data_IF_579036493282
#
_entry.id   IF_579036493282
#
_cell.length_a   1.000
_cell.length_b   1.000
_cell.length_c   1.000
_cell.angle_alpha   90.00
_cell.angle_beta   90.00
_cell.angle_gamma   90.00
#
_symmetry.space_group_name_H-M   'P 1'
#
loop_
_entity.id
_entity.type
_entity.pdbx_description
1 polymer ?
#
# COMPACT_ATOMS: atom_id res chain seq x y z
N UNK A 1 -16.67 -6.10 5.82
CA UNK A 1 -16.25 -5.81 4.20
C UNK A 1 -14.81 -4.71 4.36
N UNK A 2 -13.74 -4.73 4.14
CA UNK A 2 -12.84 -3.75 4.43
C UNK A 2 -13.20 -2.89 2.89
N UNK A 3 -14.43 -2.94 2.00
CA UNK A 3 -14.62 -2.23 1.07
C UNK A 3 -15.54 -0.78 1.00
N UNK A 4 -16.05 -1.02 1.81
CA UNK A 4 -17.01 -0.19 2.25
C UNK A 4 -16.55 1.23 3.10
N UNK A 5 -15.49 1.11 3.60
CA UNK A 5 -14.86 2.19 4.64
C UNK A 5 -14.79 3.98 3.82
N UNK A 6 -15.06 4.46 4.44
CA UNK A 6 -14.31 6.17 4.08
C UNK A 6 -13.49 6.05 3.52
N UNK A 7 -13.07 7.01 2.44
CA UNK A 7 -11.95 7.44 1.90
C UNK A 7 -11.63 8.44 2.15
N UNK A 8 -10.51 8.40 3.37
CA UNK A 8 -10.23 10.13 3.79
C UNK A 8 -9.18 10.58 2.61
N UNK A 9 -8.05 9.44 2.00
CA UNK A 9 -7.52 10.62 1.02
C UNK A 9 -7.33 9.12 -0.03
N UNK A 10 -6.53 9.84 -0.95
CA UNK A 10 -6.42 9.10 -1.99
C UNK A 10 -5.08 9.61 -3.12
N UNK A 11 -3.96 8.81 -3.65
CA UNK A 11 -3.23 9.12 -4.43
C UNK A 11 -4.03 8.20 -5.89
N UNK A 12 -2.82 8.45 -6.63
CA UNK A 12 -2.47 7.83 -8.08
C UNK A 12 -2.53 6.16 -7.54
N UNK A 13 -1.31 5.78 -6.16
CA UNK A 13 -1.00 4.50 -6.20
C UNK A 13 -1.89 3.84 -4.65
N UNK A 14 -2.54 4.52 -3.92
CA UNK A 14 -2.71 5.00 -2.82
C UNK A 14 -4.08 5.16 -2.56
N UNK A 15 -4.63 4.14 -1.47
CA UNK A 15 -6.27 5.00 -0.83
C UNK A 15 -6.25 4.72 1.04
N UNK A 16 -6.02 6.00 1.31
CA UNK A 16 -6.47 6.33 2.94
C UNK A 16 -7.67 6.15 3.25
N UNK A 17 -8.49 4.92 4.36
CA UNK A 17 -9.35 4.80 4.58
C UNK A 17 -10.10 4.78 6.03
N UNK A 18 -10.64 5.40 6.77
CA UNK A 18 -11.18 5.24 7.80
C UNK A 18 -11.84 4.49 8.13
N UNK A 19 -10.79 3.00 9.27
CA UNK A 19 -11.80 2.08 10.04
C UNK A 19 -12.15 2.86 11.51
N UNK A 20 -12.69 2.16 12.09
CA UNK A 20 -12.83 2.51 13.67
C UNK A 20 -11.62 3.17 14.43
N UNK A 21 -11.16 1.53 14.77
CA UNK A 21 -9.81 1.52 15.34
C UNK A 21 -8.47 1.87 14.77
N UNK A 22 -8.57 2.10 13.51
CA UNK A 22 -7.23 1.96 12.20
C UNK A 22 -7.24 2.63 11.25
N UNK A 23 -6.35 3.73 10.69
CA UNK A 23 -6.01 4.20 8.91
C UNK A 23 -5.65 3.02 8.19
N UNK A 24 -6.56 2.74 7.56
CA UNK A 24 -6.17 1.64 6.20
C UNK A 24 -5.79 2.43 5.15
N UNK A 25 -4.35 1.99 5.34
CA UNK A 25 -3.86 2.71 3.92
C UNK A 25 -3.37 0.93 2.50
N UNK A 26 -4.28 1.13 1.97
CA UNK A 26 -4.52 0.32 0.83
C UNK A 26 -3.40 0.49 -0.60
N UNK A 27 -2.89 -0.01 -0.81
CA UNK A 27 -2.11 -0.24 -2.28
C UNK A 27 -3.18 -0.53 -3.76
N UNK A 28 -3.08 0.43 -4.84
CA UNK A 28 -3.86 0.01 -5.82
C UNK A 28 -3.61 -0.91 -6.70
N UNK A 29 -2.01 -0.56 -6.60
CA UNK A 29 -1.36 -1.81 -7.61
C UNK A 29 -1.63 -3.03 -7.76
N UNK A 30 -1.62 -3.29 -6.46
CA UNK A 30 -1.88 -4.60 -5.88
C UNK A 30 -3.75 -5.31 -6.21
N UNK A 31 -4.13 -4.40 -7.06
CA UNK A 31 -5.51 -5.05 -7.69
C UNK A 31 -5.70 -6.42 -7.67
N UNK A 32 -6.32 -7.12 -6.97
CA UNK A 32 -6.69 -8.39 -7.45
C UNK A 32 -5.73 -9.54 -7.20
N UNK A 33 -4.78 -9.13 -6.46
CA UNK A 33 -3.71 -9.78 -5.41
C UNK A 33 -5.02 -10.20 -4.18
N UNK A 34 -5.12 -11.96 -3.90
CA UNK A 34 -5.58 -11.97 -2.38
C UNK A 34 -4.84 -12.41 -1.09
N UNK A 35 -5.28 -11.82 0.05
CA UNK A 35 -4.68 -11.33 1.37
C UNK A 35 -4.59 -12.80 1.82
N UNK A 36 -2.97 -13.73 1.72
CA UNK A 36 -3.07 -14.78 2.23
C UNK A 36 -2.71 -15.01 3.66
N UNK A 37 -2.22 -13.76 4.60
CA UNK A 37 -1.18 -13.32 5.30
C UNK A 37 -1.80 -12.11 6.14
N UNK A 38 -1.82 -12.50 7.49
CA UNK A 38 -1.40 -11.16 7.79
C UNK A 38 -0.39 -11.13 9.40
N UNK A 39 0.49 -9.94 9.11
CA UNK A 39 1.64 -9.93 9.80
C UNK A 39 2.18 -8.45 9.91
N UNK A 40 3.12 -8.53 11.28
CA UNK A 40 3.53 -6.99 10.86
C UNK A 40 4.62 -6.76 10.10
N UNK A 41 4.74 -5.52 9.47
CA UNK A 41 5.53 -5.17 8.61
C UNK A 41 6.84 -4.48 8.96
N UNK A 42 7.83 -5.51 8.84
CA UNK A 42 9.30 -4.86 8.81
C UNK A 42 9.49 -3.78 8.79
N UNK A 43 9.25 -2.46 7.97
CA UNK A 43 9.59 -1.38 7.55
C UNK A 43 8.71 -0.77 8.41
N UNK A 44 7.68 -0.69 8.34
CA UNK A 44 6.36 0.25 8.86
C UNK A 44 6.26 0.03 10.58
N UNK A 45 6.85 -1.32 10.87
CA UNK A 45 6.23 -1.28 12.19
C UNK A 45 4.83 -1.67 12.46
N UNK A 46 3.91 -2.00 11.74
CA UNK A 46 2.68 -2.41 12.04
C UNK A 46 1.76 -3.32 10.98
N UNK A 47 0.83 -3.39 11.77
CA UNK A 47 -0.15 -4.69 10.77
C UNK A 47 -0.07 -4.44 9.41
N UNK A 48 0.08 -5.41 8.56
CA UNK A 48 0.05 -5.76 7.62
C UNK A 48 -0.71 -6.82 6.51
N UNK A 49 -1.78 -6.51 5.86
CA UNK A 49 -2.13 -7.57 4.68
C UNK A 49 -1.36 -7.72 3.95
N UNK A 50 -0.53 -9.37 3.56
CA UNK A 50 0.16 -9.47 2.33
C UNK A 50 -0.61 -10.81 1.61
N UNK A 51 0.08 -10.46 0.50
CA UNK A 51 -0.42 -11.41 -0.49
C UNK A 51 0.63 -12.05 -1.18
N UNK A 52 0.56 -13.39 -1.82
CA UNK A 52 1.98 -13.90 -2.19
C UNK A 52 1.64 -13.55 -4.16
N UNK A 53 2.77 -12.98 -4.83
CA UNK A 53 3.09 -12.70 -6.17
C UNK A 53 4.52 -14.20 -6.56
N UNK A 54 4.02 -14.64 -7.50
CA UNK A 54 4.79 -15.46 -7.84
C UNK A 54 5.71 -14.80 -9.25
N UNK A 55 7.31 -15.01 -9.53
CA UNK A 55 8.06 -14.28 -10.02
C UNK A 55 8.44 -15.16 -11.30
N UNK A 56 8.73 -15.38 -12.32
CA UNK A 56 8.89 -16.15 -13.49
C UNK A 56 9.44 -17.54 -13.62
N UNK A 57 9.78 -18.06 -12.34
CA UNK A 57 11.12 -19.09 -11.87
C UNK A 57 9.62 -20.12 -11.01
N UNK A 58 8.52 -19.01 -10.81
CA UNK A 58 7.68 -19.57 -9.59
C UNK A 58 7.86 -19.50 -8.15
N UNK A 59 8.33 -18.66 -8.21
CA UNK A 59 9.17 -18.27 -6.27
C UNK A 59 8.19 -17.47 -5.79
N UNK A 60 7.55 -17.33 -4.77
CA UNK A 60 6.34 -16.90 -3.82
C UNK A 60 7.19 -15.78 -3.18
N UNK A 61 6.76 -14.66 -3.83
CA UNK A 61 7.25 -12.96 -2.97
C UNK A 61 5.95 -12.76 -2.35
N UNK A 62 6.23 -12.47 -0.75
CA UNK A 62 5.23 -11.95 -0.14
C UNK A 62 5.24 -10.60 -0.48
N UNK A 63 4.57 -9.86 -0.57
CA UNK A 63 4.04 -8.65 -0.76
C UNK A 63 2.86 -7.68 0.48
N UNK A 64 3.10 -6.34 0.37
CA UNK A 64 2.21 -6.11 1.41
C UNK A 64 1.11 -5.78 0.38
N UNK A 65 -0.10 -5.64 0.95
CA UNK A 65 -1.41 -5.21 -0.05
C UNK A 65 -2.08 -3.98 0.98
N UNK A 66 -2.09 -4.10 2.10
CA UNK A 66 -2.32 -3.02 2.98
C UNK A 66 -2.20 -2.71 4.41
N UNK A 67 -1.19 -2.28 4.96
CA UNK A 67 -1.21 -1.50 6.38
C UNK A 67 -2.62 -0.98 7.03
N UNK A 68 -2.20 -1.27 8.40
CA UNK A 68 -2.92 -0.65 9.32
C UNK A 68 -2.36 0.09 10.51
N UNK A 69 -2.76 0.86 10.66
CA UNK A 69 -2.33 2.45 11.16
C UNK A 69 -3.03 2.81 12.95
N UNK A 70 -2.66 1.91 13.89
CA UNK A 70 -3.60 2.45 15.18
C UNK A 70 -3.88 3.66 14.96
N UNK A 71 -4.85 4.51 15.36
CA UNK A 71 -5.22 5.68 15.53
C UNK A 71 -4.58 6.49 17.10
N UNK A 72 -4.36 5.41 17.61
CA UNK A 72 -4.10 5.52 19.28
C UNK A 72 -2.24 6.31 18.94
N UNK A 73 -1.62 5.48 18.14
CA UNK A 73 -0.28 6.08 17.45
C UNK A 73 -0.07 6.47 16.90
N UNK A 74 -0.58 6.89 15.59
CA UNK A 74 -0.56 7.77 14.48
C UNK A 74 -1.87 8.21 13.99
N UNK A 75 -1.33 9.66 13.79
CA UNK A 75 -2.58 10.25 12.95
C UNK A 75 -2.25 10.18 11.33
N UNK A 76 -3.81 10.90 10.79
CA UNK A 76 -4.09 10.90 9.42
C UNK A 76 -2.53 11.52 8.69
N UNK A 77 -2.05 11.97 8.81
CA UNK A 77 -0.58 13.10 8.27
C UNK A 77 0.24 12.14 8.51
N UNK A 78 0.79 11.25 9.60
CA UNK A 78 1.87 10.28 9.85
C UNK A 78 1.48 9.08 8.40
N UNK A 79 0.22 8.74 8.38
CA UNK A 79 -0.11 7.72 7.51
C UNK A 79 0.08 8.63 6.12
N UNK A 80 -0.13 9.86 5.97
CA UNK A 80 0.04 10.53 4.43
C UNK A 80 1.58 10.07 4.32
N UNK A 81 2.62 10.64 5.51
CA UNK A 81 3.53 10.63 4.76
C UNK A 81 4.14 9.27 4.33
N UNK A 82 3.56 8.09 4.78
CA UNK A 82 4.10 6.89 4.11
C UNK A 82 3.72 6.31 3.05
N UNK A 83 2.12 6.94 2.29
CA UNK A 83 1.48 6.68 1.26
C UNK A 83 2.20 7.66 0.40
N UNK A 84 2.71 8.83 0.69
CA UNK A 84 3.13 10.01 -0.17
C UNK A 84 4.60 9.17 -0.59
N UNK A 85 5.29 8.48 0.12
CA UNK A 85 6.68 8.06 0.13
C UNK A 85 6.75 6.51 -0.97
N UNK A 86 5.31 5.96 -1.20
CA UNK A 86 5.11 4.93 -1.94
C UNK A 86 4.34 5.28 -3.30
N UNK A 87 3.79 6.75 -3.10
CA UNK A 87 3.36 7.03 -4.45
C UNK A 87 4.51 7.66 -5.45
N UNK A 88 5.60 8.26 -4.42
CA UNK A 88 6.89 8.69 -5.26
C UNK A 88 7.52 7.75 -5.97
N UNK A 89 8.09 6.84 -5.17
CA UNK A 89 8.44 5.83 -5.32
C UNK A 89 7.75 4.74 -6.81
N UNK A 90 6.82 4.78 -6.79
CA UNK A 90 6.11 4.11 -8.09
C UNK A 90 6.22 5.00 -9.30
N UNK A 91 5.88 6.27 -8.91
CA UNK A 91 5.99 7.55 -10.12
C UNK A 91 7.50 7.52 -10.31
N UNK A 92 8.26 7.52 -9.63
CA UNK A 92 9.67 7.17 -10.16
C UNK A 92 10.17 5.85 -11.00
N UNK A 93 9.25 4.80 -10.43
CA UNK A 93 9.67 3.97 -11.06
C UNK A 93 9.17 4.01 -12.64
N UNK A 94 8.15 3.93 -12.57
CA UNK A 94 7.04 4.67 -14.18
C UNK A 94 7.90 5.42 -14.96
N UNK A 95 8.44 6.44 -14.34
CA UNK A 95 8.98 7.68 -15.14
C UNK A 95 11.01 7.23 -15.69
N UNK A 96 11.25 6.15 -15.04
CA UNK A 96 12.79 5.43 -15.30
C UNK A 96 12.18 4.18 -16.37
N UNK A 97 10.73 3.43 -16.12
CA UNK A 97 10.64 2.57 -17.58
C UNK A 97 10.28 3.22 -18.28
N UNK A 98 9.91 4.52 -18.43
CA UNK A 98 9.09 5.29 -20.11
C UNK A 98 9.91 6.60 -19.95
N UNK A 99 11.72 6.51 -20.88
CA UNK A 99 12.05 7.17 -21.11
C UNK A 99 11.41 8.29 -22.46
N UNK A 100 11.45 9.63 -21.51
CA UNK A 100 10.95 10.44 -22.73
C UNK A 100 11.10 10.23 -24.41
N UNK A 101 10.13 10.05 -24.79
CA UNK A 101 10.10 10.00 -26.48
C UNK A 101 10.10 11.66 -26.47
N UNK A 102 10.93 12.36 -25.91
CA UNK A 102 11.08 14.15 -26.51
C UNK A 102 10.92 13.95 -28.37
N UNK A 103 9.88 14.05 -28.78
CA UNK A 103 10.13 13.92 -30.37
C UNK A 103 10.18 15.42 -30.66
#
# INVERSE_FOLDING_TARGET
MLLDLPVLKKGSFYFIKDSDDDFVMEDKTKRGLTVKETSVDEKLNVKADKGMIHDMDGIGHWVPIRWYFPKDSYDLDAVTVHAEAMEKKYTELRELTCPDDDD
#
